data_IF_141332814405
#
_entry.id   IF_141332814405
#
_cell.length_a   1.000
_cell.length_b   1.000
_cell.length_c   1.000
_cell.angle_alpha   90.00
_cell.angle_beta   90.00
_cell.angle_gamma   90.00
#
_symmetry.space_group_name_H-M   'P 1'
#
loop_
_entity.id
_entity.type
_entity.pdbx_description
1 polymer ?
#
# COMPACT_ATOMS: atom_id res chain seq x y z
N UNK A 1 7.25 -9.63 -11.02
CA UNK A 1 7.14 -10.79 -10.13
C UNK A 1 6.71 -10.71 -8.65
N UNK A 2 5.91 -11.78 -8.21
CA UNK A 2 5.66 -11.69 -6.80
C UNK A 2 6.31 -12.53 -6.33
N UNK A 3 6.98 -11.91 -4.72
CA UNK A 3 8.18 -12.99 -4.53
C UNK A 3 7.09 -13.99 -3.29
N UNK A 4 7.34 -15.19 -3.29
CA UNK A 4 6.60 -15.62 -2.14
C UNK A 4 7.69 -16.20 -0.65
N UNK A 5 6.98 -15.56 -0.24
CA UNK A 5 7.82 -15.76 1.18
C UNK A 5 8.06 -17.50 1.80
N UNK A 6 8.92 -17.75 1.66
CA UNK A 6 9.67 -19.27 1.78
C UNK A 6 10.27 -19.63 2.93
N UNK A 7 9.35 -19.84 4.05
CA UNK A 7 10.03 -20.59 5.50
C UNK A 7 11.23 -21.24 5.87
N UNK A 8 11.41 -21.78 3.92
CA UNK A 8 12.52 -22.83 4.49
C UNK A 8 13.97 -21.44 4.09
N UNK A 9 13.83 -20.68 3.91
CA UNK A 9 15.17 -19.34 3.68
C UNK A 9 15.73 -19.54 4.94
N UNK A 10 17.43 -19.28 3.91
CA UNK A 10 18.44 -19.18 5.02
C UNK A 10 18.45 -17.95 5.67
N UNK A 11 17.91 -17.30 5.32
CA UNK A 11 18.33 -15.55 5.79
C UNK A 11 16.74 -15.68 6.68
N UNK A 12 15.63 -15.91 6.47
CA UNK A 12 14.68 -16.01 7.37
C UNK A 12 15.17 -17.28 9.07
N UNK A 13 15.49 -18.51 8.42
CA UNK A 13 16.45 -18.96 9.49
C UNK A 13 17.50 -18.38 10.08
N UNK A 14 18.01 -17.72 9.43
CA UNK A 14 19.55 -16.75 10.24
C UNK A 14 19.07 -15.82 11.05
N UNK A 15 18.06 -15.03 10.82
CA UNK A 15 17.42 -13.67 11.30
C UNK A 15 16.75 -14.42 12.57
N UNK A 16 15.63 -15.31 12.43
CA UNK A 16 15.22 -15.96 13.63
C UNK A 16 16.02 -16.41 14.74
N UNK A 17 17.62 -17.23 14.43
CA UNK A 17 18.14 -17.48 14.97
C UNK A 17 18.87 -16.48 16.01
N UNK A 18 19.66 -15.24 15.23
CA UNK A 18 20.20 -14.09 15.73
C UNK A 18 19.15 -13.30 16.47
N UNK A 19 17.80 -12.77 16.00
CA UNK A 19 16.67 -11.92 16.48
C UNK A 19 15.31 -12.40 17.16
N UNK A 20 15.26 -13.83 16.92
CA UNK A 20 14.10 -14.65 17.53
C UNK A 20 13.03 -14.32 16.49
N UNK A 21 11.66 -14.93 17.12
CA UNK A 21 10.92 -15.20 16.37
C UNK A 21 9.73 -14.37 15.80
N UNK A 22 9.96 -13.43 16.90
CA UNK A 22 9.22 -11.60 16.55
C UNK A 22 9.54 -11.26 15.20
N UNK A 23 11.27 -10.64 15.44
CA UNK A 23 11.72 -10.32 14.61
C UNK A 23 11.48 -10.82 13.33
N UNK A 24 11.74 -11.74 13.15
CA UNK A 24 11.40 -12.40 11.94
C UNK A 24 9.75 -12.38 10.89
N UNK A 25 8.60 -13.00 12.02
CA UNK A 25 7.63 -12.81 12.00
C UNK A 25 7.30 -11.24 11.40
N UNK A 26 7.98 -10.01 11.92
CA UNK A 26 7.85 -8.35 11.57
C UNK A 26 8.51 -8.34 9.89
N UNK A 27 9.60 -8.96 9.94
CA UNK A 27 9.99 -9.09 8.63
C UNK A 27 9.31 -9.64 7.41
N UNK A 28 8.98 -10.43 7.96
CA UNK A 28 7.99 -11.54 6.81
C UNK A 28 6.09 -10.87 6.59
N UNK A 29 5.68 -9.85 7.41
CA UNK A 29 4.89 -9.41 7.59
C UNK A 29 5.37 -8.04 6.36
N UNK A 30 6.07 -7.26 6.75
CA UNK A 30 6.40 -6.21 6.06
C UNK A 30 6.65 -6.92 4.35
N UNK A 31 7.80 -7.71 4.12
CA UNK A 31 8.13 -8.34 2.90
C UNK A 31 6.36 -9.11 2.10
N UNK A 32 5.57 -8.93 2.68
CA UNK A 32 3.88 -9.56 2.04
C UNK A 32 3.17 -8.61 1.94
N UNK A 33 3.37 -7.36 2.84
CA UNK A 33 2.95 -6.01 2.29
C UNK A 33 3.16 -5.75 1.31
N UNK A 34 4.96 -5.28 1.13
CA UNK A 34 5.42 -5.00 -0.18
C UNK A 34 5.06 -5.48 -1.85
N UNK A 35 4.51 -7.19 -1.71
CA UNK A 35 4.23 -7.94 -2.55
C UNK A 35 3.08 -7.71 -2.62
N UNK A 36 1.98 -7.17 -1.77
CA UNK A 36 0.92 -6.79 -2.52
C UNK A 36 0.54 -5.52 -2.91
N UNK A 37 1.59 -4.46 -2.58
CA UNK A 37 1.20 -3.21 -3.21
C UNK A 37 2.38 -3.04 -4.43
N UNK A 38 3.51 -3.22 -4.05
CA UNK A 38 4.25 -2.47 -5.78
C UNK A 38 5.81 -3.83 -5.46
N UNK A 39 5.20 -5.01 -5.82
CA UNK A 39 6.12 -6.02 -5.47
C UNK A 39 7.38 -6.11 -6.84
N UNK A 40 7.17 -5.29 -7.81
CA UNK A 40 8.73 -5.03 -8.40
C UNK A 40 9.11 -4.10 -8.31
N UNK A 41 8.60 -2.80 -7.50
CA UNK A 41 9.35 -1.68 -7.64
C UNK A 41 9.66 -1.56 -6.23
N UNK A 42 8.56 -2.07 -5.14
CA UNK A 42 9.02 -1.91 -3.95
C UNK A 42 9.47 -0.30 -3.04
N UNK A 43 8.80 0.55 -4.40
CA UNK A 43 8.68 1.69 -3.51
C UNK A 43 6.98 2.48 -3.57
N UNK A 44 6.99 3.30 -2.67
CA UNK A 44 5.66 4.12 -2.16
C UNK A 44 5.07 4.37 -3.62
N UNK A 45 3.93 3.93 -3.99
CA UNK A 45 2.61 4.44 -4.89
C UNK A 45 1.69 5.49 -3.60
N UNK A 46 1.71 6.33 -4.58
CA UNK A 46 0.29 7.24 -3.91
C UNK A 46 -0.72 6.49 -4.02
N UNK A 47 -1.49 6.55 -3.12
CA UNK A 47 -2.96 6.11 -4.00
C UNK A 47 -4.13 7.45 -3.69
N UNK A 48 -5.22 7.76 -4.42
CA UNK A 48 -6.08 8.23 -3.92
C UNK A 48 -6.96 7.63 -2.67
N UNK A 49 -6.94 8.12 -1.02
CA UNK A 49 -7.67 7.89 -0.19
C UNK A 49 -8.94 8.68 0.24
N UNK A 50 -9.95 7.74 0.37
CA UNK A 50 -11.15 8.61 0.90
C UNK A 50 -11.06 8.44 2.84
N UNK A 51 -10.86 9.52 3.17
CA UNK A 51 -10.56 9.85 4.45
C UNK A 51 -11.98 9.28 5.55
N UNK A 52 -12.74 9.49 5.06
CA UNK A 52 -14.76 9.54 5.10
C UNK A 52 -14.72 7.98 5.25
N UNK A 53 -14.23 6.63 4.57
CA UNK A 53 -14.31 5.38 4.25
C UNK A 53 -13.07 4.79 4.54
N UNK A 54 -12.24 5.16 5.14
CA UNK A 54 -11.07 4.82 5.41
C UNK A 54 -9.95 4.16 4.61
N UNK A 55 -10.42 4.06 3.48
CA UNK A 55 -9.78 2.70 1.90
C UNK A 55 -8.97 4.04 1.28
N UNK A 56 -9.00 3.43 0.30
CA UNK A 56 -8.33 4.01 -1.44
C UNK A 56 -10.04 4.23 -1.94
N UNK A 57 -9.60 4.87 -2.24
CA UNK A 57 -10.88 5.90 -3.17
C UNK A 57 -10.96 4.74 -4.32
N UNK A 58 -12.26 4.98 -4.98
CA UNK A 58 -12.48 4.34 -6.20
C UNK A 58 -12.79 5.31 -6.94
N UNK A 59 -12.38 4.58 -8.27
CA UNK A 59 -12.67 5.75 -9.19
C UNK A 59 -13.88 6.54 -9.50
N UNK A 60 -15.02 6.27 -9.40
CA UNK A 60 -16.24 6.89 -9.32
C UNK A 60 -16.11 7.78 -8.69
N UNK A 61 -15.76 7.68 -6.50
CA UNK A 61 -15.57 8.99 -6.02
C UNK A 61 -14.37 10.14 -6.32
N UNK A 62 -13.17 9.74 -6.93
CA UNK A 62 -12.34 10.39 -7.46
C UNK A 62 -13.25 11.42 -8.68
N UNK A 63 -14.02 10.54 -9.88
CA UNK A 63 -14.55 11.26 -10.71
C UNK A 63 -15.91 12.22 -10.17
N UNK A 64 -16.79 11.52 -9.52
CA UNK A 64 -17.51 13.20 -8.77
C UNK A 64 -17.07 14.20 -7.88
N UNK A 65 -16.32 13.85 -6.69
CA UNK A 65 -15.09 15.09 -6.40
C UNK A 65 -14.55 16.22 -7.45
N UNK A 66 -14.09 15.70 -8.64
CA UNK A 66 -13.78 16.60 -9.77
C UNK A 66 -14.44 16.64 -10.38
N UNK A 67 -16.27 16.68 -10.52
CA UNK A 67 -16.95 16.99 -11.33
C UNK A 67 -17.34 18.20 -10.32
N UNK A 68 -17.29 17.95 -8.72
CA UNK A 68 -17.87 18.91 -7.77
C UNK A 68 -16.87 20.32 -7.72
N UNK A 69 -15.22 19.90 -7.91
CA UNK A 69 -14.79 21.02 -7.96
C UNK A 69 -14.50 21.77 -9.33
N UNK A 70 -14.86 21.76 -10.55
CA UNK A 70 -15.15 22.31 -11.35
C UNK A 70 -16.20 23.16 -11.62
N UNK A 71 -17.52 22.15 -11.16
CA UNK A 71 -18.48 22.87 -10.97
C UNK A 71 -18.84 24.17 -9.78
N UNK A 72 -18.06 23.79 -9.13
CA UNK A 72 -17.89 24.89 -7.35
C UNK A 72 -16.80 26.12 -8.52
N UNK A 73 -15.62 25.81 -8.67
CA UNK A 73 -14.97 26.90 -9.96
C UNK A 73 -15.79 27.97 -10.67
N UNK A 74 -16.26 27.08 -11.76
CA UNK A 74 -17.17 27.86 -12.48
C UNK A 74 -18.35 28.70 -11.95
N UNK A 75 -18.96 28.56 -10.36
CA UNK A 75 -19.87 29.46 -10.06
C UNK A 75 -18.95 30.62 -9.23
N UNK A 76 -17.65 30.56 -9.42
CA UNK A 76 -16.93 31.61 -8.31
C UNK A 76 -16.62 32.44 -9.61
N UNK A 77 -16.30 32.00 -10.60
CA UNK A 77 -15.89 33.05 -11.82
C UNK A 77 -16.74 34.28 -12.13
N UNK A 78 -16.99 35.28 -12.11
CA UNK A 78 -17.47 36.62 -12.02
C UNK A 78 -18.24 36.30 -13.92
#
# INVERSE_FOLDING_TARGET
>A
MKEVVDEDDEKLKNLRKEWGEEVKNAVKTALVELNEFNPSGRYTVPVLWNFEQERKATLKEGIAHMIKEIKTRKRKLP
#
